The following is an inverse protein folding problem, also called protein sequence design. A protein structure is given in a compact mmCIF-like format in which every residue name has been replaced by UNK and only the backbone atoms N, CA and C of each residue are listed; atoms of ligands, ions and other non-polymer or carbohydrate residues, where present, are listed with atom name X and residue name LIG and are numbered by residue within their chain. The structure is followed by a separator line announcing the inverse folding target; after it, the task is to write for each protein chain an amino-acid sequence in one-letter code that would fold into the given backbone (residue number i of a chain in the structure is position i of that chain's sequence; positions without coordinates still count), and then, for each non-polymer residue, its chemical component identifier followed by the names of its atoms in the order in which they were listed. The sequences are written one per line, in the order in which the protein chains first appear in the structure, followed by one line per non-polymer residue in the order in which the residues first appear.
data_IF_648622167535
#
_entry.id   IF_648622167535
#
_cell.length_a   1.000
_cell.length_b   1.000
_cell.length_c   1.000
_cell.angle_alpha   90.00
_cell.angle_beta   90.00
_cell.angle_gamma   90.00
#
_symmetry.space_group_name_H-M   'P 1'
#
loop_
_entity.id
_entity.type
_entity.pdbx_description
1 polymer ?
#
# COMPACT_ATOMS: atom_id res chain seq x y z
N UNK A 1 1.36 -8.94 2.05
CA UNK A 1 1.04 -7.88 1.54
C UNK A 1 -0.25 -8.26 0.34
N UNK A 2 -0.81 -7.14 0.21
CA UNK A 2 -2.02 -6.90 -0.75
C UNK A 2 -1.77 -8.20 -1.55
N UNK A 3 -0.72 -8.59 -2.52
CA UNK A 3 -0.30 -9.47 -3.06
C UNK A 3 -0.30 -10.78 -2.56
N UNK A 4 -1.18 -11.85 -2.71
CA UNK A 4 -0.93 -13.24 -1.74
C UNK A 4 -1.17 -14.35 -3.32
N UNK A 5 0.26 -15.51 -3.04
CA UNK A 5 0.12 -16.36 -4.83
C UNK A 5 -1.22 -17.58 -4.04
N UNK A 6 -1.76 -17.28 -3.53
CA UNK A 6 -2.70 -18.68 -2.62
C UNK A 6 -4.64 -17.37 -3.25
N UNK A 7 -4.19 -15.97 -3.37
CA UNK A 7 -5.54 -15.57 -2.81
C UNK A 7 -5.57 -14.45 -3.26
N UNK A 8 -6.74 -14.35 -4.54
CA UNK A 8 -6.79 -13.30 -5.39
C UNK A 8 -7.57 -12.32 -4.32
N UNK A 9 -6.92 -11.22 -4.25
CA UNK A 9 -7.71 -9.52 -3.50
C UNK A 9 -7.87 -8.09 -4.48
N UNK A 10 -9.55 -8.28 -4.02
CA UNK A 10 -9.94 -7.25 -4.85
C UNK A 10 -8.82 -6.26 -4.67
N UNK A 11 -9.22 -5.23 -5.83
CA UNK A 11 -8.38 -4.23 -5.52
C UNK A 11 -9.21 -2.97 -4.93
N UNK A 12 -8.49 -2.04 -4.25
CA UNK A 12 -9.10 -0.58 -3.56
C UNK A 12 -9.76 -0.41 -4.51
N UNK A 13 -10.83 0.00 -4.36
CA UNK A 13 -12.06 1.45 -4.71
C UNK A 13 -12.00 2.33 -4.03
N UNK A 14 -12.16 3.57 -4.63
CA UNK A 14 -12.84 4.49 -3.80
C UNK A 14 -13.85 5.50 -4.03
N UNK A 15 -14.90 5.46 -3.18
CA UNK A 15 -16.05 6.51 -3.76
C UNK A 15 -15.75 8.33 -3.53
N UNK A 16 -14.31 8.86 -3.85
CA UNK A 16 -14.15 10.02 -3.66
C UNK A 16 -13.95 10.77 -4.95
N UNK A 17 -14.29 12.18 -5.11
CA UNK A 17 -13.86 12.65 -6.15
C UNK A 17 -12.31 12.57 -7.47
N UNK A 18 -11.44 11.93 -6.60
CA UNK A 18 -10.23 11.59 -7.34
C UNK A 18 -10.08 9.93 -7.55
N UNK A 19 -11.15 9.21 -7.45
CA UNK A 19 -11.21 8.06 -6.88
C UNK A 19 -10.08 7.13 -8.06
N UNK A 20 -10.45 7.65 -9.50
CA UNK A 20 -9.93 6.89 -10.43
C UNK A 20 -8.12 7.47 -10.42
N UNK A 21 -7.77 8.61 -9.99
CA UNK A 21 -6.35 8.88 -9.69
C UNK A 21 -5.61 7.68 -8.53
N UNK A 22 -6.60 7.68 -7.77
CA UNK A 22 -5.99 6.81 -6.63
C UNK A 22 -6.37 5.84 -7.25
N UNK A 23 -6.99 4.92 -8.30
CA UNK A 23 -6.93 3.07 -8.63
C UNK A 23 -5.70 3.42 -9.34
N UNK A 24 -5.65 4.75 -10.28
CA UNK A 24 -3.92 4.18 -11.14
C UNK A 24 -2.77 4.24 -10.29
N UNK A 25 -2.79 4.78 -9.00
CA UNK A 25 -1.77 4.58 -8.48
C UNK A 25 -1.47 3.02 -7.63
N UNK A 26 -2.37 2.80 -7.31
CA UNK A 26 -2.54 1.56 -6.86
C UNK A 26 -2.12 0.26 -8.03
N UNK A 27 -2.61 0.52 -9.12
CA UNK A 27 -1.89 -0.18 -10.61
C UNK A 27 -0.94 -0.31 -10.39
N UNK A 28 -0.19 1.05 -10.49
CA UNK A 28 1.16 1.15 -10.51
C UNK A 28 2.00 0.67 -9.91
N UNK A 29 1.59 0.89 -8.05
CA UNK A 29 2.08 -0.28 -7.34
C UNK A 29 2.15 -1.05 -7.64
N UNK A 30 1.01 -1.82 -8.00
CA UNK A 30 0.99 -3.60 -8.39
C UNK A 30 2.39 -3.91 -9.48
N UNK A 31 1.81 -3.21 -10.52
CA UNK A 31 2.33 -3.30 -11.76
C UNK A 31 3.68 -3.77 -11.45
N UNK A 32 4.41 -2.37 -10.47
CA UNK A 32 5.92 -2.27 -10.59
C UNK A 32 6.30 -3.40 -9.44
N UNK A 33 5.81 -4.20 -8.44
CA UNK A 33 6.14 -5.02 -7.47
C UNK A 33 5.93 -6.25 -8.17
N UNK A 34 5.01 -6.42 -9.60
CA UNK A 34 4.93 -7.94 -10.61
C UNK A 34 6.48 -8.22 -11.36
N UNK A 35 6.93 -6.80 -11.99
CA UNK A 35 7.65 -6.33 -12.34
C UNK A 35 9.29 -6.89 -11.67
N UNK A 36 9.38 -6.16 -10.89
CA UNK A 36 9.91 -6.63 -9.59
C UNK A 36 10.23 -7.90 -8.90
N UNK A 37 9.06 -8.39 -8.58
CA UNK A 37 9.41 -9.89 -8.56
C UNK A 37 10.05 -11.09 -9.43
N UNK A 38 9.23 -10.88 -10.73
CA UNK A 38 9.68 -11.50 -12.22
C UNK A 38 10.84 -11.22 -12.57
N UNK A 39 11.55 -10.46 -12.03
CA UNK A 39 13.25 -10.26 -12.26
C UNK A 39 14.10 -11.06 -11.28
N UNK A 40 13.63 -11.20 -10.04
CA UNK A 40 14.27 -12.05 -9.22
C UNK A 40 13.86 -13.44 -9.17
N UNK A 41 12.75 -13.38 -10.15
CA UNK A 41 12.16 -14.85 -10.23
C UNK A 41 13.23 -15.45 -11.90
N UNK A 42 13.19 -14.52 -12.36
CA UNK A 42 14.54 -14.85 -13.90
C UNK A 42 15.92 -15.23 -13.17
N UNK A 43 16.30 -14.75 -11.57
CA UNK A 43 17.22 -14.61 -11.20
C UNK A 43 17.81 -15.91 -10.66
N UNK A 44 16.74 -16.60 -10.38
CA UNK A 44 16.28 -17.62 -9.31
C UNK A 44 17.91 -19.00 -9.38
N UNK A 45 18.25 -19.19 -10.09
CA UNK A 45 18.89 -20.31 -10.53
C UNK A 45 20.34 -19.55 -10.01
N UNK A 46 20.64 -18.76 -10.36
CA UNK A 46 22.00 -18.05 -9.70
C UNK A 46 21.89 -18.22 -8.01
N UNK A 47 20.95 -18.01 -7.39
CA UNK A 47 21.17 -18.25 -5.84
C UNK A 47 22.34 -19.99 -5.15
N UNK A 48 22.15 -20.70 -6.13
CA UNK A 48 23.36 -21.44 -5.84
C UNK A 48 24.54 -21.35 -6.06
N UNK A 49 25.06 -20.15 -7.22
CA UNK A 49 26.06 -20.03 -7.27
C UNK A 49 27.07 -18.70 -6.06
N UNK A 50 27.95 -20.05 -5.22
CA UNK A 50 28.52 -18.76 -4.29
C UNK A 50 29.64 -17.75 -4.81
N UNK A 51 29.93 -17.93 -6.19
CA UNK A 51 30.94 -17.41 -6.37
C UNK A 51 30.93 -16.13 -7.47
N UNK A 52 28.76 -15.74 -8.20
CA UNK A 52 28.46 -15.11 -8.29
C UNK A 52 27.73 -14.18 -7.47
N UNK A 53 28.16 -12.78 -7.48
CA UNK A 53 27.17 -11.57 -6.91
C UNK A 53 25.64 -11.45 -7.27
N UNK A 54 25.41 -11.79 -8.34
CA UNK A 54 23.99 -11.29 -8.87
C UNK A 54 23.12 -11.84 -8.35
N UNK A 55 23.20 -12.84 -7.41
CA UNK A 55 22.18 -12.75 -7.08
C UNK A 55 21.64 -11.99 -5.47
N UNK A 56 22.72 -11.91 -4.91
CA UNK A 56 22.79 -10.56 -3.83
C UNK A 56 22.20 -9.62 -4.30
N UNK A 57 23.08 -8.67 -5.41
CA UNK A 57 22.92 -7.60 -6.14
C UNK A 57 21.28 -7.52 -6.36
N UNK A 58 20.55 -8.70 -7.29
CA UNK A 58 18.77 -9.18 -7.41
C UNK A 58 18.23 -8.70 -6.34
N UNK A 59 18.51 -9.59 -4.78
CA UNK A 59 17.85 -9.20 -3.69
C UNK A 59 17.91 -7.48 -3.42
N UNK A 60 19.24 -7.34 -3.61
CA UNK A 60 19.42 -5.90 -3.15
C UNK A 60 18.33 -4.85 -3.60
N UNK A 61 18.34 -5.42 -4.73
CA UNK A 61 17.76 -4.25 -5.93
C UNK A 61 16.62 -4.13 -5.52
N UNK A 62 16.07 -5.55 -5.38
CA UNK A 62 14.41 -5.80 -5.10
C UNK A 62 13.82 -5.40 -3.89
N UNK A 63 14.94 -5.60 -2.80
CA UNK A 63 14.52 -4.96 -1.17
C UNK A 63 14.44 -3.31 -1.39
N UNK A 64 15.09 -2.65 -2.17
CA UNK A 64 14.94 -1.47 -2.65
C UNK A 64 13.98 -0.56 -3.26
N UNK A 65 13.49 -1.52 -4.57
CA UNK A 65 12.23 -1.24 -4.95
C UNK A 65 11.33 -1.69 -3.99
N UNK A 66 10.99 -2.95 -3.05
CA UNK A 66 10.25 -2.40 -2.15
C UNK A 66 10.11 -1.27 -1.05
N UNK A 67 11.01 -1.24 -0.69
CA UNK A 67 10.88 0.13 0.18
C UNK A 67 10.31 1.48 -0.74
N UNK A 68 10.78 1.91 -1.76
CA UNK A 68 9.80 2.58 -2.42
C UNK A 68 8.68 2.26 -3.33
N UNK A 69 8.08 1.33 -3.33
CA UNK A 69 6.94 0.97 -3.00
C UNK A 69 6.03 0.87 -2.03
N UNK A 70 6.60 1.06 -0.45
CA UNK A 70 6.15 1.49 1.00
C UNK A 70 5.83 3.13 0.65
N UNK A 71 6.55 3.87 0.38
CA UNK A 71 6.90 5.01 0.28
C UNK A 71 5.58 5.69 -0.37
N UNK A 72 5.42 4.84 -1.74
CA UNK A 72 4.51 5.26 -2.50
C UNK A 72 3.24 5.23 -2.07
N UNK A 73 2.89 3.97 -1.18
CA UNK A 73 1.82 3.62 -0.25
C UNK A 73 1.41 4.55 0.70
N UNK A 74 2.85 5.34 1.67
CA UNK A 74 2.20 6.48 2.32
C UNK A 74 1.66 7.29 1.53
N UNK A 75 2.38 7.62 0.53
CA UNK A 75 1.63 8.91 -0.09
C UNK A 75 0.51 8.79 -0.62
N UNK A 76 0.14 7.91 -1.26
CA UNK A 76 -1.29 7.62 -1.78
C UNK A 76 -2.21 7.82 -0.78
N UNK A 77 -2.09 7.50 0.89
CA UNK A 77 -2.61 7.57 1.85
C UNK A 77 -2.44 8.78 2.24
N UNK A 78 -1.64 9.65 2.11
CA UNK A 78 -1.53 10.64 2.63
C UNK A 78 -2.29 12.29 1.94
N UNK A 79 -2.59 11.34 0.79
CA UNK A 79 -3.31 12.36 -0.18
C UNK A 79 -4.57 11.91 -0.51
N UNK A 80 -4.97 10.82 -0.26
CA UNK A 80 -6.43 10.47 -0.02
C UNK A 80 -7.07 11.02 1.09
N UNK A 81 -6.32 11.19 2.00
CA UNK A 81 -6.77 11.39 3.65
C UNK A 81 -6.75 13.05 3.80
N UNK A 82 -6.63 13.61 2.49
CA UNK A 82 -6.66 14.93 2.94
C UNK A 82 -8.27 15.45 2.07
N UNK A 83 -8.20 14.25 1.30
CA UNK A 83 -9.85 14.45 0.52
C UNK A 83 -10.87 14.33 1.30
N UNK A 84 -10.75 13.78 2.10
CA UNK A 84 -11.74 12.99 3.08
C UNK A 84 -12.24 13.93 4.10
N UNK A 85 -13.82 14.40 4.32
CA UNK A 85 -14.25 15.36 5.10
C UNK A 85 -15.67 14.41 6.25
N UNK A 86 -15.26 13.38 5.77
CA UNK A 86 -17.00 12.58 6.90
C UNK A 86 -16.11 11.31 7.60
N UNK A 87 -16.79 10.99 8.32
CA UNK A 87 -16.15 9.57 8.91
C UNK A 87 -16.51 8.34 7.75
N UNK A 88 -17.63 8.31 6.97
CA UNK A 88 -17.55 7.64 6.12
C UNK A 88 -16.76 7.20 5.50
N UNK A 89 -16.28 8.13 4.45
CA UNK A 89 -15.06 8.17 3.34
C UNK A 89 -14.09 8.20 4.18
N UNK A 90 -13.66 7.96 5.47
CA UNK A 90 -12.34 7.60 6.19
C UNK A 90 -12.40 6.24 6.62
N UNK A 91 -13.70 5.62 7.01
CA UNK A 91 -13.75 4.44 6.97
C UNK A 91 -13.63 3.15 5.60
N UNK A 92 -14.26 3.73 4.62
CA UNK A 92 -13.85 3.03 3.30
C UNK A 92 -12.49 2.94 3.35
N UNK A 93 -12.11 4.46 2.99
CA UNK A 93 -10.81 4.10 2.15
C UNK A 93 -9.72 3.61 3.62
N UNK A 94 -9.55 3.29 4.53
CA UNK A 94 -9.12 2.37 5.65
C UNK A 94 -9.41 0.88 5.08
N UNK A 95 -10.59 0.76 4.87
CA UNK A 95 -11.05 -0.84 4.44
C UNK A 95 -10.31 -1.08 2.91
N UNK A 96 -10.78 -0.21 2.37
CA UNK A 96 -10.25 -0.55 0.71
C UNK A 96 -8.71 -0.78 1.06
N UNK A 97 -7.82 0.09 1.54
CA UNK A 97 -6.16 0.19 2.30
C UNK A 97 -5.85 -1.25 3.07
N UNK A 98 -6.86 -1.45 3.90
CA UNK A 98 -6.64 -2.51 5.03
C UNK A 98 -4.91 -3.35 4.44
N UNK A 99 -5.38 -3.99 3.36
CA UNK A 99 -4.41 -4.95 2.47
C UNK A 99 -3.22 -4.69 2.57
N UNK A 100 -2.34 -2.84 2.74
CA UNK A 100 -1.46 -2.69 2.63
C UNK A 100 -0.80 -2.56 4.10
N UNK A 101 -1.58 -2.21 5.44
CA UNK A 101 -1.57 -1.72 6.51
C UNK A 101 -0.99 -2.99 7.35
N UNK A 102 -1.04 -4.35 6.58
CA UNK A 102 -0.81 -6.17 6.58
C UNK A 102 1.18 -5.67 6.46
N UNK A 103 1.20 -4.90 6.22
CA UNK A 103 2.67 -4.46 5.97
C UNK A 103 3.59 -3.54 7.28
N UNK A 104 4.51 -4.52 7.78
CA UNK A 104 4.63 -3.88 9.56
C UNK A 104 5.21 -2.09 9.51
N UNK A 105 5.40 -1.74 8.51
CA UNK A 105 6.20 -0.72 7.76
C UNK A 105 5.21 0.72 7.67
N UNK A 106 4.31 -0.20 6.91
CA UNK A 106 3.12 0.55 6.64
C UNK A 106 1.79 0.48 8.29
N UNK A 107 1.58 -0.39 8.87
CA UNK A 107 0.99 -0.09 10.32
C UNK A 107 1.17 0.94 11.05
N UNK A 108 1.85 1.32 11.30
CA UNK A 108 1.97 2.60 12.12
C UNK A 108 1.46 3.45 11.66
N UNK A 109 1.42 4.19 10.34
CA UNK A 109 0.96 5.26 9.46
C UNK A 109 -0.43 5.11 9.43
N UNK A 110 -1.53 3.53 9.35
CA UNK A 110 -2.67 3.35 9.09
C UNK A 110 -3.35 3.41 10.23
N UNK A 111 -2.48 3.50 11.68
CA UNK A 111 -2.95 3.87 12.90
C UNK A 111 -3.05 5.25 13.30
N UNK A 112 -2.39 6.10 13.03
CA UNK A 112 -2.36 7.62 12.76
C UNK A 112 -3.51 8.00 11.85
N UNK A 113 -3.63 7.42 10.40
CA UNK A 113 -4.80 7.57 9.83
C UNK A 113 -6.33 7.41 10.70
N UNK A 114 -6.31 6.10 11.21
CA UNK A 114 -6.99 5.60 12.21
C UNK A 114 -7.55 6.51 13.36
N UNK A 115 -7.04 6.58 14.18
CA UNK A 115 -7.21 7.74 15.30
C UNK A 115 -7.63 9.51 15.12
N UNK A 116 -7.36 10.06 13.52
CA UNK A 116 -7.64 10.97 12.47
C UNK A 116 -9.01 10.82 12.59
N UNK A 117 -9.41 9.40 11.88
CA UNK A 117 -10.95 9.48 11.06
C UNK A 117 -11.79 9.12 13.05
N UNK A 118 -11.13 8.48 13.98
CA UNK A 118 -11.92 8.62 15.80
C UNK A 118 -12.02 9.59 15.68
N UNK A 119 -11.42 11.12 15.63
CA UNK A 119 -11.15 12.19 15.66
C UNK A 119 -12.17 12.84 15.28
N UNK A 120 -12.56 12.93 14.01
CA UNK A 120 -13.77 13.21 13.40
C UNK A 120 -15.19 12.78 13.20
N UNK A 121 -15.25 11.34 13.78
CA UNK A 121 -16.30 11.02 14.47
C UNK A 121 -16.37 11.77 15.90
N UNK A 122 -15.91 11.81 16.50
CA UNK A 122 -16.04 12.54 17.97
C UNK A 122 -16.44 14.05 17.93
N UNK A 123 -15.72 14.91 16.65
CA UNK A 123 -16.66 16.05 16.25
C UNK A 123 -18.08 16.11 15.73
N UNK A 124 -18.21 15.29 14.74
CA UNK A 124 -19.59 15.06 14.25
C UNK A 124 -20.80 14.23 15.03
N UNK A 125 -19.70 13.96 16.37
CA UNK A 125 -21.11 13.38 17.37
C UNK A 125 -21.28 15.13 17.86
N UNK A 126 -20.32 15.44 18.73
CA UNK A 126 -20.62 16.98 19.35
C UNK A 126 -21.55 17.25 18.49
N UNK A 127 -21.09 18.33 17.21
CA UNK A 127 -22.09 18.55 16.16
C UNK A 127 -23.62 18.63 16.30
N UNK A 128 -23.91 17.43 16.40
CA UNK A 128 -24.94 17.06 16.15
C UNK A 128 -26.12 16.83 17.71
N UNK A 129 -25.55 17.51 18.55
CA UNK A 129 -26.00 17.24 19.89
C UNK A 129 -26.26 18.76 20.47
#
# INVERSE_FOLDING_TARGET
GRMDETIVIDKPSFALARAAEFESVCDSIESRFKTSLKKIENDQDMIFDVNSSTWYESILQFRREMKELEVMVENLLAEVFVTINNVTEGIDVLQNMYQYSKRKDLASEFEKRTIKVFKLFATEIQETR
#
